data_IF_454222201252
#
_entry.id   IF_454222201252
#
_cell.length_a   1.000
_cell.length_b   1.000
_cell.length_c   1.000
_cell.angle_alpha   90.00
_cell.angle_beta   90.00
_cell.angle_gamma   90.00
#
_symmetry.space_group_name_H-M   'P 1'
#
loop_
_entity.id
_entity.type
_entity.pdbx_description
1 polymer ?
#
# COMPACT_ATOMS: atom_id res chain seq x y z
N UNK A 1 10.31 -15.20 60.80
CA UNK A 1 10.88 -14.95 62.48
C UNK A 1 11.15 -13.79 62.75
N UNK A 2 10.65 -12.48 62.36
CA UNK A 2 10.55 -11.23 62.68
C UNK A 2 9.39 -11.00 63.50
N UNK A 3 8.29 -11.43 62.88
CA UNK A 3 6.71 -11.18 63.97
C UNK A 3 6.86 -11.46 65.12
N UNK A 4 7.12 -12.92 65.09
CA UNK A 4 7.41 -13.78 66.49
C UNK A 4 8.06 -12.95 67.76
N UNK A 5 9.21 -12.35 67.33
CA UNK A 5 10.51 -11.17 67.67
C UNK A 5 9.57 -9.83 68.29
N UNK A 6 8.41 -9.50 67.43
CA UNK A 6 7.88 -8.57 67.57
C UNK A 6 6.96 -8.81 68.37
N UNK A 7 5.94 -9.77 68.55
CA UNK A 7 5.46 -10.18 69.70
C UNK A 7 6.08 -10.42 71.18
N UNK A 8 7.57 -11.08 71.29
CA UNK A 8 8.06 -11.25 72.52
C UNK A 8 8.21 -9.86 73.19
N UNK A 9 8.30 -8.97 72.48
CA UNK A 9 8.59 -7.32 72.76
C UNK A 9 7.72 -6.65 73.29
N UNK A 10 6.36 -6.97 72.93
CA UNK A 10 5.18 -6.24 72.87
C UNK A 10 5.11 -7.12 74.56
N UNK A 11 4.95 -8.26 74.40
CA UNK A 11 5.08 -9.29 76.17
C UNK A 11 5.67 -9.18 76.64
N UNK A 12 6.82 -8.11 76.78
CA UNK A 12 7.71 -7.53 78.26
C UNK A 12 7.59 -6.13 78.13
N UNK A 13 7.43 -5.46 76.89
CA UNK A 13 6.69 -4.47 77.45
C UNK A 13 5.80 -4.32 78.60
N UNK A 14 4.50 -5.18 78.41
CA UNK A 14 3.65 -4.89 78.70
C UNK A 14 3.89 -5.88 80.38
N UNK A 15 4.97 -6.59 80.39
CA UNK A 15 5.12 -7.10 81.70
C UNK A 15 5.75 -6.03 82.56
N UNK A 16 6.59 -5.39 82.00
CA UNK A 16 7.05 -4.26 82.50
C UNK A 16 6.29 -2.74 82.89
N UNK A 17 5.09 -3.01 82.75
CA UNK A 17 4.02 -1.89 82.68
C UNK A 17 3.91 -0.41 81.81
N UNK A 18 5.13 -0.86 81.03
CA UNK A 18 5.12 0.53 80.02
C UNK A 18 4.27 0.98 78.86
N UNK A 19 3.26 0.05 78.97
CA UNK A 19 2.24 -0.13 77.83
C UNK A 19 0.75 -0.45 78.28
N UNK A 20 -0.11 0.21 77.97
CA UNK A 20 -1.48 -0.07 78.46
C UNK A 20 -2.39 -1.33 78.02
N UNK A 21 -3.41 -1.66 78.33
CA UNK A 21 -3.83 -3.04 77.93
C UNK A 21 -4.56 -2.86 76.87
N UNK A 22 -4.70 -1.40 76.47
CA UNK A 22 -5.51 -1.40 75.35
C UNK A 22 -4.56 -1.33 74.10
N UNK A 23 -3.34 -0.60 74.24
CA UNK A 23 -2.29 -0.23 73.28
C UNK A 23 -1.92 -1.94 73.11
N UNK A 24 -1.82 -2.72 74.22
CA UNK A 24 -1.03 -3.83 73.45
C UNK A 24 -1.99 -5.27 72.84
N UNK A 25 -3.57 -4.70 73.27
CA UNK A 25 -4.44 -5.20 72.85
C UNK A 25 -4.56 -4.85 70.85
N UNK A 26 -4.34 -3.75 71.00
CA UNK A 26 -4.24 -3.30 69.54
C UNK A 26 -3.04 -3.76 68.59
N UNK A 27 -2.22 -3.71 69.39
CA UNK A 27 -0.62 -4.66 68.51
C UNK A 27 -1.13 -5.88 68.00
N UNK A 28 -1.30 -6.84 69.08
CA UNK A 28 -1.60 -8.00 68.86
C UNK A 28 -2.86 -8.04 67.62
N UNK A 29 -3.54 -7.33 67.20
CA UNK A 29 -4.82 -7.61 66.66
C UNK A 29 -4.09 -7.17 64.91
N UNK A 30 -3.27 -6.03 64.68
CA UNK A 30 -2.32 -5.76 63.86
C UNK A 30 -1.45 -6.95 63.48
N UNK A 31 -0.58 -7.86 64.30
CA UNK A 31 0.05 -8.44 63.96
C UNK A 31 -0.67 -9.85 63.26
N UNK A 32 -2.41 -9.96 63.90
CA UNK A 32 -2.67 -11.10 63.56
C UNK A 32 -3.48 -10.51 62.04
N UNK A 33 -3.47 -9.62 61.55
CA UNK A 33 -3.97 -9.31 60.37
C UNK A 33 -3.15 -9.32 59.30
N UNK A 34 -1.77 -9.01 59.91
CA UNK A 34 -0.29 -9.07 59.16
C UNK A 34 0.06 -10.60 58.78
N UNK A 35 -0.33 -11.72 59.79
CA UNK A 35 -0.12 -12.79 59.50
C UNK A 35 -1.22 -13.70 58.76
N UNK A 36 -2.31 -13.15 58.85
CA UNK A 36 -3.62 -13.56 57.67
C UNK A 36 -3.12 -12.96 56.52
N UNK A 37 -2.97 -11.78 55.84
CA UNK A 37 -1.90 -11.25 54.71
C UNK A 37 -1.13 -12.70 53.74
N UNK A 38 -0.03 -12.67 55.20
CA UNK A 38 0.53 -12.90 54.56
C UNK A 38 0.43 -14.53 54.54
N UNK A 39 -0.63 -15.23 54.87
CA UNK A 39 -1.73 -16.33 54.31
C UNK A 39 -2.10 -16.20 52.84
N UNK A 40 -2.58 -15.15 53.03
CA UNK A 40 -3.60 -15.03 51.44
C UNK A 40 -2.53 -14.91 50.00
N UNK A 41 -1.26 -14.43 50.70
CA UNK A 41 -0.26 -13.95 49.32
C UNK A 41 0.10 -15.81 49.25
N UNK A 42 0.45 -16.56 49.97
CA UNK A 42 1.02 -17.53 50.11
C UNK A 42 -0.16 -18.69 49.49
N UNK A 43 -1.52 -18.63 49.63
CA UNK A 43 -2.76 -18.98 49.03
C UNK A 43 -2.56 -18.74 47.72
N UNK A 44 -2.61 -17.61 47.13
CA UNK A 44 -2.42 -16.36 46.05
C UNK A 44 -1.65 -17.58 45.33
N UNK A 45 -0.22 -17.69 45.52
CA UNK A 45 0.55 -18.57 44.97
C UNK A 45 0.85 -19.85 44.78
N UNK A 46 0.00 -20.67 45.73
CA UNK A 46 -0.31 -21.85 45.72
C UNK A 46 -1.61 -22.34 44.91
N UNK A 47 -2.56 -20.79 44.52
CA UNK A 47 -3.32 -20.84 43.82
C UNK A 47 -3.10 -20.61 41.78
N UNK A 48 -1.73 -20.31 41.50
CA UNK A 48 -0.91 -20.35 40.45
C UNK A 48 -0.70 -22.09 40.26
N UNK A 49 -1.20 -22.93 40.85
CA UNK A 49 -0.88 -24.43 40.91
C UNK A 49 -2.08 -25.13 40.69
N UNK A 50 -2.52 -25.22 39.37
CA UNK A 50 -3.57 -26.40 39.25
C UNK A 50 -5.12 -25.65 39.04
N UNK A 51 -5.11 -24.82 37.83
CA UNK A 51 -6.56 -25.11 36.50
C UNK A 51 -6.49 -24.71 35.08
N UNK A 52 -5.68 -25.15 34.62
CA UNK A 52 -5.20 -24.80 33.08
C UNK A 52 -4.85 -26.46 32.50
N UNK A 53 -5.08 -27.77 32.70
CA UNK A 53 -4.69 -28.75 32.44
C UNK A 53 -5.59 -29.55 32.55
N UNK A 54 -7.00 -28.94 31.66
CA UNK A 54 -8.01 -30.28 30.72
C UNK A 54 -7.16 -31.06 29.69
N UNK A 55 -7.23 -32.07 29.32
CA UNK A 55 -6.53 -33.28 28.39
C UNK A 55 -6.72 -31.86 27.12
N UNK A 56 -8.29 -31.63 26.62
CA UNK A 56 -8.10 -30.77 25.16
C UNK A 56 -6.96 -29.30 25.07
N UNK A 57 -6.48 -29.01 26.36
CA UNK A 57 -5.80 -27.60 25.88
C UNK A 57 -4.09 -28.40 26.26
N UNK A 58 -3.57 -29.41 26.48
CA UNK A 58 -2.50 -29.85 25.77
C UNK A 58 -2.45 -30.40 24.56
N UNK A 59 -3.61 -30.94 23.91
CA UNK A 59 -3.78 -31.30 22.64
C UNK A 59 -3.81 -29.85 22.16
N UNK A 60 -4.88 -28.90 22.18
CA UNK A 60 -4.32 -27.75 21.27
C UNK A 60 -3.27 -26.83 21.37
N UNK A 61 -2.59 -27.14 22.88
CA UNK A 61 -0.97 -26.41 22.44
C UNK A 61 0.06 -27.03 21.60
N UNK A 62 -0.26 -28.48 21.82
CA UNK A 62 0.72 -29.33 20.44
C UNK A 62 0.48 -29.38 19.53
N UNK A 63 -0.94 -28.89 18.94
CA UNK A 63 -1.32 -28.61 17.67
C UNK A 63 -0.87 -27.60 16.79
N UNK A 64 -0.38 -26.62 17.92
CA UNK A 64 -0.29 -25.27 16.93
C UNK A 64 1.06 -25.51 16.29
N UNK A 65 2.39 -26.01 17.30
CA UNK A 65 3.30 -26.38 16.84
C UNK A 65 3.54 -27.46 15.86
N UNK A 66 2.67 -28.35 15.75
CA UNK A 66 2.58 -29.47 15.03
C UNK A 66 2.27 -29.02 13.56
N UNK A 67 0.95 -28.06 13.11
CA UNK A 67 0.52 -27.43 11.96
C UNK A 67 1.39 -26.69 11.73
N UNK A 68 1.96 -25.86 12.38
CA UNK A 68 3.17 -25.17 12.37
C UNK A 68 4.40 -25.46 10.99
N UNK A 69 4.44 -27.05 11.86
CA UNK A 69 5.36 -27.73 11.49
C UNK A 69 5.04 -28.33 9.92
N UNK A 70 3.50 -28.86 10.19
CA UNK A 70 3.08 -29.80 8.90
C UNK A 70 3.04 -28.54 7.64
N UNK A 71 2.70 -26.96 7.63
CA UNK A 71 2.70 -26.01 6.99
C UNK A 71 3.85 -25.73 6.88
N UNK A 72 4.74 -26.12 7.23
CA UNK A 72 6.59 -25.51 7.17
C UNK A 72 7.04 -26.75 6.34
N UNK A 73 6.61 -28.02 6.44
CA UNK A 73 6.91 -28.90 5.44
C UNK A 73 6.51 -28.95 4.45
N UNK A 74 5.53 -28.84 4.13
CA UNK A 74 4.27 -28.76 2.83
C UNK A 74 4.94 -27.40 2.04
N UNK A 75 4.92 -26.69 2.35
CA UNK A 75 5.28 -25.00 1.83
C UNK A 75 6.47 -24.49 2.10
N UNK A 76 7.24 -24.78 2.81
CA UNK A 76 8.88 -24.42 3.00
C UNK A 76 9.40 -25.61 2.29
N UNK A 77 10.98 -25.19 1.92
CA UNK A 77 11.46 -25.61 1.27
C UNK A 77 12.92 -25.79 2.19
N UNK A 78 12.75 -26.95 3.58
CA UNK A 78 13.83 -26.96 4.42
C UNK A 78 15.50 -27.53 3.94
N UNK A 79 15.56 -28.01 2.56
CA UNK A 79 16.69 -28.25 1.81
C UNK A 79 17.54 -27.42 0.98
N UNK A 80 16.19 -25.81 1.08
CA UNK A 80 17.49 -24.67 -0.06
C UNK A 80 18.67 -24.48 1.01
N UNK A 81 19.37 -25.12 0.06
CA UNK A 81 20.75 -24.45 0.45
C UNK A 81 20.80 -22.60 0.77
N UNK A 82 21.38 -22.61 2.04
CA UNK A 82 21.77 -21.28 2.06
C UNK A 82 22.65 -20.40 0.81
N UNK A 83 22.13 -19.28 0.66
CA UNK A 83 22.01 -18.51 -0.59
C UNK A 83 23.15 -17.37 0.01
N UNK A 84 23.89 -17.37 0.18
CA UNK A 84 25.23 -16.23 1.05
C UNK A 84 25.20 -15.25 0.08
N UNK A 85 24.77 -13.45 0.68
CA UNK A 85 25.19 -12.71 0.01
C UNK A 85 25.67 -12.52 -1.25
N UNK A 86 27.47 -12.99 -1.09
CA UNK A 86 27.86 -13.04 -2.36
C UNK A 86 27.25 -13.92 -4.05
N UNK A 87 26.44 -14.95 -3.76
CA UNK A 87 25.78 -15.54 -4.79
C UNK A 87 24.66 -14.72 -5.28
N UNK A 88 24.17 -13.25 -4.59
CA UNK A 88 23.46 -12.31 -5.10
C UNK A 88 24.02 -11.41 -6.12
N UNK A 89 25.18 -11.42 -5.37
CA UNK A 89 26.03 -9.98 -6.09
C UNK A 89 26.04 -10.14 -7.23
N UNK A 90 26.23 -11.12 -8.03
CA UNK A 90 26.47 -10.77 -9.36
C UNK A 90 24.81 -11.26 -9.97
N UNK A 91 23.94 -11.28 -9.42
CA UNK A 91 22.59 -11.47 -9.93
C UNK A 91 22.37 -9.66 -9.96
N UNK A 92 22.11 -9.09 -8.64
CA UNK A 92 22.38 -7.72 -8.26
C UNK A 92 23.32 -6.60 -9.08
N UNK A 93 24.12 -7.18 -9.78
CA UNK A 93 25.31 -6.50 -10.46
C UNK A 93 24.79 -6.70 -11.81
N UNK A 94 23.99 -7.70 -12.09
CA UNK A 94 23.49 -8.07 -13.59
C UNK A 94 22.36 -7.11 -13.47
N UNK A 95 21.39 -7.16 -12.81
CA UNK A 95 19.99 -6.25 -13.16
C UNK A 95 20.69 -5.07 -12.62
N UNK A 96 21.52 -3.91 -12.13
CA UNK A 96 21.60 -2.85 -12.24
C UNK A 96 22.79 -3.02 -13.95
N UNK A 97 23.60 -3.58 -14.20
CA UNK A 97 23.82 -3.81 -15.42
C UNK A 97 23.17 -3.71 -16.55
N UNK A 98 21.85 -4.08 -16.42
CA UNK A 98 20.75 -4.19 -17.35
C UNK A 98 20.13 -3.09 -17.17
N UNK A 99 19.48 -2.31 -15.91
CA UNK A 99 19.42 -1.00 -15.43
C UNK A 99 19.94 -0.14 -16.34
N UNK A 100 21.50 0.22 -16.07
CA UNK A 100 21.78 1.18 -16.44
C UNK A 100 22.10 1.16 -18.03
N UNK A 101 22.12 -0.32 -18.80
CA UNK A 101 21.97 -0.14 -20.30
C UNK A 101 20.89 0.18 -21.08
N UNK A 102 19.36 -0.21 -20.36
CA UNK A 102 17.99 0.57 -20.48
C UNK A 102 17.81 1.80 -20.27
N UNK A 103 18.82 2.64 -19.41
CA UNK A 103 18.66 3.90 -19.13
C UNK A 103 19.65 4.50 -20.26
N UNK A 104 20.88 4.49 -20.59
CA UNK A 104 21.66 4.45 -21.73
C UNK A 104 20.88 4.47 -22.73
N UNK A 105 20.10 3.06 -23.27
CA UNK A 105 19.45 3.46 -24.64
C UNK A 105 18.19 3.97 -24.77
N UNK A 106 17.37 4.49 -23.60
CA UNK A 106 16.24 5.50 -23.51
C UNK A 106 16.97 6.85 -23.57
N UNK A 107 18.31 7.38 -23.06
CA UNK A 107 18.82 8.34 -23.34
C UNK A 107 19.38 8.41 -24.69
N UNK A 108 20.10 7.00 -25.70
CA UNK A 108 20.09 7.39 -26.60
C UNK A 108 19.06 7.60 -27.55
N UNK A 109 17.92 6.85 -27.45
CA UNK A 109 16.83 7.11 -28.65
C UNK A 109 16.15 8.84 -28.27
N UNK A 110 16.44 8.85 -27.33
CA UNK A 110 16.08 10.60 -27.23
C UNK A 110 17.10 11.44 -27.92
N UNK A 111 18.19 11.49 -28.16
CA UNK A 111 19.30 12.15 -28.52
C UNK A 111 18.98 11.89 -29.96
N UNK A 112 18.98 10.79 -30.61
CA UNK A 112 18.60 10.50 -32.04
C UNK A 112 17.66 11.02 -32.42
N UNK A 113 16.12 10.87 -32.23
CA UNK A 113 14.69 11.61 -31.83
C UNK A 113 14.74 13.26 -32.41
N UNK A 114 15.44 13.77 -31.11
CA UNK A 114 15.94 15.48 -31.28
C UNK A 114 16.82 15.31 -32.86
N UNK A 115 17.70 14.82 -33.07
CA UNK A 115 18.75 14.66 -34.32
C UNK A 115 17.66 14.88 -35.30
N UNK A 116 16.40 13.94 -35.33
CA UNK A 116 15.82 13.58 -36.76
C UNK A 116 14.78 15.01 -36.65
N UNK A 117 14.28 15.22 -35.58
CA UNK A 117 13.53 16.58 -35.90
C UNK A 117 13.89 17.54 -36.40
N UNK A 118 15.49 17.90 -35.92
CA UNK A 118 16.50 18.78 -36.60
C UNK A 118 16.52 18.28 -38.12
N UNK A 119 16.71 17.62 -38.18
CA UNK A 119 17.27 16.77 -40.06
C UNK A 119 15.68 17.29 -41.00
N UNK A 120 14.82 16.75 -40.39
CA UNK A 120 13.25 16.95 -40.76
C UNK A 120 12.34 17.61 -39.94
N UNK A 121 12.08 18.80 -40.15
CA UNK A 121 11.50 19.74 -38.81
C UNK A 121 9.94 20.16 -38.98
N UNK A 122 9.53 19.18 -40.60
CA UNK A 122 8.37 19.45 -40.85
C UNK A 122 7.83 17.88 -40.80
N UNK A 123 8.40 16.80 -40.77
CA UNK A 123 8.51 15.50 -40.73
C UNK A 123 7.20 15.25 -39.75
N UNK A 124 6.05 14.48 -39.52
CA UNK A 124 5.98 14.68 -38.40
C UNK A 124 6.00 13.44 -37.29
N UNK A 125 6.39 12.42 -38.37
CA UNK A 125 6.89 10.85 -37.50
C UNK A 125 8.10 11.14 -36.58
N UNK A 126 8.90 12.41 -37.01
CA UNK A 126 10.25 12.88 -36.72
C UNK A 126 10.06 13.44 -34.90
N UNK A 127 8.43 13.72 -34.71
CA UNK A 127 8.09 14.87 -33.99
C UNK A 127 7.13 13.36 -33.53
N UNK A 128 6.48 12.59 -33.75
CA UNK A 128 5.95 11.66 -32.67
C UNK A 128 7.13 10.70 -32.02
N UNK A 129 8.14 10.58 -32.44
CA UNK A 129 9.45 9.62 -32.04
C UNK A 129 9.47 10.64 -30.77
N UNK A 130 10.13 11.66 -31.12
CA UNK A 130 10.87 12.49 -30.28
C UNK A 130 10.00 12.88 -28.71
N UNK A 131 8.18 12.55 -29.38
CA UNK A 131 7.59 12.72 -27.36
C UNK A 131 7.22 11.35 -27.04
N UNK A 132 7.48 10.30 -27.92
CA UNK A 132 7.54 9.17 -26.99
C UNK A 132 8.80 9.11 -26.44
N UNK A 133 10.00 9.24 -26.95
CA UNK A 133 11.65 8.85 -26.37
C UNK A 133 11.34 9.82 -25.31
N UNK A 134 10.90 11.14 -25.58
CA UNK A 134 10.78 12.14 -24.29
C UNK A 134 9.63 11.31 -23.19
N UNK A 135 9.18 10.98 -23.23
CA UNK A 135 7.72 10.23 -22.65
C UNK A 135 8.57 9.12 -21.45
N UNK A 136 9.44 8.12 -22.16
CA UNK A 136 10.10 6.86 -21.54
C UNK A 136 10.81 7.39 -20.63
N UNK A 137 11.47 8.41 -20.97
CA UNK A 137 12.30 9.25 -20.13
C UNK A 137 12.08 10.04 -19.05
N UNK A 138 10.52 10.49 -19.33
CA UNK A 138 10.09 11.18 -18.16
C UNK A 138 10.49 12.85 -18.34
N UNK A 139 10.75 13.05 -19.69
CA UNK A 139 11.38 14.58 -20.10
C UNK A 139 9.67 15.24 -20.77
N UNK A 140 8.96 15.41 -19.42
CA UNK A 140 7.01 15.64 -20.34
C UNK A 140 7.25 17.34 -20.85
N UNK A 141 8.60 17.97 -20.77
CA UNK A 141 9.09 19.24 -21.27
C UNK A 141 8.98 19.04 -22.63
N UNK A 142 10.00 18.14 -23.10
CA UNK A 142 10.08 18.05 -24.60
C UNK A 142 9.01 16.96 -24.99
N UNK A 143 8.45 16.52 -24.49
CA UNK A 143 7.28 15.58 -24.85
C UNK A 143 6.33 16.43 -25.33
N UNK A 144 5.48 17.30 -24.42
CA UNK A 144 4.67 18.42 -24.66
C UNK A 144 4.85 19.36 -25.93
N UNK A 145 6.04 19.93 -25.83
CA UNK A 145 6.66 20.41 -27.03
C UNK A 145 6.25 19.70 -28.34
N UNK A 146 6.98 18.49 -28.55
CA UNK A 146 7.12 17.78 -29.54
C UNK A 146 5.69 17.60 -29.60
N UNK A 147 4.70 17.38 -29.21
CA UNK A 147 3.17 17.26 -29.39
C UNK A 147 2.81 18.66 -30.16
N UNK A 148 2.67 19.55 -29.41
CA UNK A 148 2.02 20.80 -29.86
C UNK A 148 2.75 21.27 -31.24
N UNK A 149 4.17 21.43 -31.69
CA UNK A 149 4.58 20.99 -32.80
C UNK A 149 4.12 20.26 -33.65
N UNK A 150 3.65 19.00 -33.26
CA UNK A 150 2.93 17.59 -34.28
C UNK A 150 1.56 18.45 -34.27
N UNK A 151 1.18 18.49 -33.71
CA UNK A 151 -0.47 19.60 -34.01
C UNK A 151 -0.54 20.67 -34.75
N UNK A 152 0.71 21.38 -34.81
CA UNK A 152 0.42 22.53 -35.70
C UNK A 152 1.09 22.37 -37.32
N UNK A 153 1.49 21.35 -37.20
CA UNK A 153 1.92 20.30 -38.72
C UNK A 153 0.94 19.81 -39.41
N UNK A 154 -0.10 19.07 -38.23
CA UNK A 154 -1.03 18.44 -38.75
C UNK A 154 -2.02 19.19 -38.83
N UNK A 155 -2.42 20.51 -38.38
CA UNK A 155 -3.18 21.24 -38.37
C UNK A 155 -4.23 20.99 -37.57
N UNK A 156 -3.90 20.33 -36.48
CA UNK A 156 -5.32 19.95 -35.81
C UNK A 156 -5.24 18.55 -35.62
N UNK A 157 -4.18 17.55 -35.61
CA UNK A 157 -4.98 16.27 -35.14
C UNK A 157 -5.29 15.77 -34.28
N UNK A 158 -6.65 15.09 -33.69
CA UNK A 158 -7.18 14.59 -33.40
C UNK A 158 -6.46 13.90 -31.88
N UNK A 159 -5.68 12.64 -33.06
CA UNK A 159 -4.94 11.64 -31.61
C UNK A 159 -3.74 12.20 -31.16
N UNK A 160 -3.25 13.79 -31.67
CA UNK A 160 -1.94 13.80 -31.65
C UNK A 160 -2.57 15.09 -30.15
N UNK A 161 -3.71 15.64 -30.48
CA UNK A 161 -4.70 16.46 -29.56
C UNK A 161 -5.09 15.47 -28.20
N UNK A 162 -5.09 14.14 -28.06
CA UNK A 162 -5.29 13.13 -27.07
C UNK A 162 -4.14 13.09 -26.55
N UNK A 163 -3.11 12.81 -27.32
CA UNK A 163 -1.53 12.66 -26.79
C UNK A 163 -1.22 13.71 -25.97
N UNK A 164 -1.59 14.81 -26.18
CA UNK A 164 -1.07 16.14 -25.74
C UNK A 164 -1.59 16.11 -24.08
N UNK A 165 -3.22 15.84 -24.12
CA UNK A 165 -3.63 15.98 -22.98
C UNK A 165 -3.32 14.57 -22.11
N UNK A 166 -2.76 13.63 -22.54
CA UNK A 166 -2.25 12.56 -21.40
C UNK A 166 -0.87 12.91 -21.69
N UNK A 167 -0.55 13.93 -21.99
CA UNK A 167 0.90 13.79 -21.45
C UNK A 167 0.92 15.02 -20.37
N UNK A 168 0.14 15.71 -20.65
CA UNK A 168 0.00 17.18 -19.74
C UNK A 168 -0.78 16.60 -18.18
N UNK A 169 -1.26 15.78 -18.22
CA UNK A 169 -1.60 14.69 -16.88
C UNK A 169 -0.77 14.15 -16.51
N UNK A 170 -0.05 13.05 -16.85
CA UNK A 170 1.21 12.93 -16.41
C UNK A 170 1.83 13.99 -16.03
N UNK A 171 2.40 14.67 -16.77
CA UNK A 171 3.12 16.01 -15.81
C UNK A 171 2.55 16.65 -14.82
N UNK A 172 1.31 16.51 -14.56
CA UNK A 172 0.73 16.84 -13.66
C UNK A 172 0.12 15.90 -12.61
N UNK A 173 1.21 14.80 -12.55
CA UNK A 173 1.16 13.46 -11.41
C UNK A 173 -0.18 12.72 -12.03
N UNK A 174 -0.71 12.66 -12.85
CA UNK A 174 -2.06 12.34 -13.11
C UNK A 174 -3.31 13.00 -12.81
N UNK A 175 -3.06 13.94 -12.46
CA UNK A 175 -4.53 15.34 -12.62
C UNK A 175 -4.51 15.77 -13.58
N UNK A 176 -6.26 15.63 -14.08
CA UNK A 176 -6.62 15.97 -15.28
C UNK A 176 -6.61 17.65 -15.55
N UNK A 177 -5.52 18.19 -15.85
CA UNK A 177 -5.39 19.74 -15.58
C UNK A 177 -6.63 20.55 -16.49
N UNK A 178 -7.08 21.40 -16.35
CA UNK A 178 -7.69 22.27 -17.00
C UNK A 178 -7.57 22.71 -18.37
N UNK A 179 -6.37 22.77 -18.72
CA UNK A 179 -5.81 22.47 -19.87
C UNK A 179 -6.43 21.10 -20.79
N UNK A 180 -5.75 20.30 -20.02
CA UNK A 180 -6.02 18.58 -20.39
C UNK A 180 -7.68 18.57 -20.77
N UNK A 181 -7.90 18.94 -20.00
CA UNK A 181 -9.77 18.93 -20.17
C UNK A 181 -10.19 19.42 -21.23
N UNK A 182 -9.69 20.72 -21.58
CA UNK A 182 -10.20 21.56 -22.94
C UNK A 182 -9.71 21.13 -24.38
N UNK A 183 -8.55 20.02 -23.88
CA UNK A 183 -7.94 19.25 -24.98
C UNK A 183 -9.25 18.06 -25.33
N UNK A 184 -9.34 17.19 -24.28
CA UNK A 184 -10.20 16.25 -24.61
C UNK A 184 -11.77 16.02 -24.73
N UNK A 185 -12.13 17.45 -24.35
CA UNK A 185 -13.43 17.83 -24.62
C UNK A 185 -13.22 18.41 -26.21
N UNK A 186 -12.25 18.67 -26.79
CA UNK A 186 -12.12 18.74 -28.22
C UNK A 186 -12.29 17.39 -29.49
N UNK A 187 -11.52 16.90 -28.51
CA UNK A 187 -11.37 15.38 -28.76
C UNK A 187 -12.26 14.21 -28.98
N UNK A 188 -13.15 14.37 -27.50
CA UNK A 188 -14.40 13.68 -27.97
C UNK A 188 -15.59 14.69 -28.74
N UNK A 189 -15.21 15.75 -29.01
CA UNK A 189 -16.76 16.24 -29.83
C UNK A 189 -15.93 16.12 -31.13
N UNK A 190 -15.11 15.44 -31.78
CA UNK A 190 -14.18 15.40 -32.74
C UNK A 190 -14.70 13.78 -33.38
N UNK A 191 -14.40 13.00 -32.11
CA UNK A 191 -14.53 11.28 -32.38
C UNK A 191 -14.77 11.28 -30.75
N UNK A 192 -15.73 10.91 -30.65
CA UNK A 192 -16.68 10.34 -29.26
C UNK A 192 -16.18 9.00 -28.80
N UNK A 193 -15.31 8.06 -29.67
CA UNK A 193 -14.92 6.64 -29.13
C UNK A 193 -13.56 6.65 -29.31
N UNK A 194 -12.57 8.11 -29.22
CA UNK A 194 -11.42 8.29 -28.53
C UNK A 194 -10.90 7.48 -27.54
N UNK A 195 -10.73 6.22 -27.62
CA UNK A 195 -10.15 5.53 -26.67
C UNK A 195 -9.25 6.37 -25.04
N UNK A 196 -8.39 6.82 -25.11
CA UNK A 196 -7.42 7.81 -24.46
C UNK A 196 -8.10 8.96 -24.06
N UNK A 197 -9.12 9.91 -24.89
CA UNK A 197 -10.21 11.23 -23.95
C UNK A 197 -11.01 10.29 -23.13
N UNK A 198 -11.73 8.93 -23.68
CA UNK A 198 -12.62 8.36 -22.61
C UNK A 198 -11.74 7.98 -21.53
N UNK A 199 -10.66 7.24 -21.70
CA UNK A 199 -10.11 7.59 -20.25
C UNK A 199 -9.66 8.33 -19.36
N UNK A 200 -9.52 9.49 -20.05
CA UNK A 200 -9.19 10.56 -19.23
C UNK A 200 -10.28 11.54 -18.64
N UNK A 201 -11.24 11.60 -19.40
CA UNK A 201 -12.99 12.20 -19.22
C UNK A 201 -13.72 11.68 -17.83
N UNK A 202 -13.46 9.97 -17.93
CA UNK A 202 -13.40 9.46 -16.69
C UNK A 202 -12.74 10.12 -15.78
N UNK A 203 -11.21 9.96 -15.71
CA UNK A 203 -10.85 9.79 -14.70
C UNK A 203 -10.55 11.96 -14.09
N UNK A 204 -10.67 12.66 -15.10
CA UNK A 204 -11.53 14.11 -14.56
C UNK A 204 -12.69 13.99 -14.14
N UNK A 205 -13.67 13.17 -14.57
CA UNK A 205 -15.18 13.17 -13.15
C UNK A 205 -14.56 12.48 -11.86
N UNK A 206 -14.05 11.60 -11.73
CA UNK A 206 -13.79 11.21 -10.55
C UNK A 206 -12.98 11.62 -9.98
N UNK A 207 -11.87 12.38 -10.19
CA UNK A 207 -11.46 13.33 -10.08
C UNK A 207 -11.96 14.56 -8.80
N UNK A 208 -13.58 15.07 -9.61
CA UNK A 208 -14.22 16.00 -9.56
C UNK A 208 -15.29 15.58 -8.75
N UNK A 209 -15.13 14.14 -8.13
CA UNK A 209 -16.13 12.99 -7.07
C UNK A 209 -17.85 12.91 -8.36
N UNK A 210 -17.56 13.28 -9.23
CA UNK A 210 -18.23 12.58 -10.23
C UNK A 210 -18.22 11.73 -10.96
N UNK A 211 -18.95 10.71 -9.64
CA UNK A 211 -18.45 9.07 -9.95
C UNK A 211 -19.27 8.75 -11.29
N UNK A 212 -20.66 8.46 -11.39
CA UNK A 212 -21.76 9.14 -12.12
C UNK A 212 -21.24 9.01 -13.63
N UNK A 213 -21.05 10.11 -13.81
CA UNK A 213 -20.22 10.59 -14.97
C UNK A 213 -19.30 9.66 -15.66
N UNK A 214 -18.08 9.41 -14.13
CA UNK A 214 -16.74 8.72 -14.43
C UNK A 214 -17.11 7.44 -14.94
N UNK A 215 -17.77 6.59 -14.33
CA UNK A 215 -18.53 5.35 -14.91
C UNK A 215 -19.02 5.10 -16.36
N UNK A 216 -19.60 6.48 -16.40
CA UNK A 216 -20.19 6.52 -17.91
C UNK A 216 -19.49 6.36 -18.97
N UNK A 217 -18.10 7.02 -18.80
CA UNK A 217 -17.24 7.09 -19.85
C UNK A 217 -16.18 6.27 -20.05
N UNK A 218 -16.06 5.49 -18.93
CA UNK A 218 -15.23 4.46 -18.69
C UNK A 218 -16.22 3.21 -19.30
N UNK A 219 -17.43 3.02 -18.87
CA UNK A 219 -18.41 1.96 -19.70
C UNK A 219 -18.16 2.54 -21.33
N UNK A 220 -18.45 3.54 -21.76
CA UNK A 220 -18.38 3.68 -23.26
C UNK A 220 -16.89 3.34 -23.51
N UNK A 221 -15.67 3.61 -22.70
CA UNK A 221 -14.48 3.00 -23.11
C UNK A 221 -14.80 1.15 -23.58
N UNK A 222 -15.10 0.88 -22.76
CA UNK A 222 -15.00 -0.57 -22.60
C UNK A 222 -15.93 -1.14 -23.60
N UNK A 223 -16.73 -0.74 -24.22
CA UNK A 223 -17.37 -0.53 -25.27
C UNK A 223 -16.69 -0.90 -26.72
N UNK A 224 -15.76 0.31 -26.30
CA UNK A 224 -14.82 0.40 -27.81
C UNK A 224 -13.73 -0.37 -27.74
N UNK A 225 -13.26 -1.16 -26.94
CA UNK A 225 -12.00 -1.59 -26.32
C UNK A 225 -11.71 -2.62 -26.88
N UNK A 226 -10.64 -3.61 -27.17
CA UNK A 226 -10.77 -5.38 -27.03
C UNK A 226 -10.59 -5.31 -25.91
N UNK A 227 -11.75 -6.68 -25.62
CA UNK A 227 -12.07 -7.24 -23.97
C UNK A 227 -10.35 -7.76 -23.46
N UNK A 228 -9.53 -8.26 -24.79
CA UNK A 228 -8.26 -8.84 -24.17
C UNK A 228 -7.09 -7.75 -23.53
N UNK A 229 -7.56 -6.03 -23.82
CA UNK A 229 -6.26 -5.53 -23.91
C UNK A 229 -5.78 -5.35 -22.27
N UNK A 230 -4.51 -5.12 -21.99
CA UNK A 230 -3.80 -5.49 -20.76
C UNK A 230 -4.61 -4.59 -20.04
N UNK A 231 -5.24 -3.03 -20.21
CA UNK A 231 -5.45 -1.89 -19.44
C UNK A 231 -6.94 -2.19 -19.10
N UNK A 232 -7.74 -2.97 -19.77
CA UNK A 232 -9.44 -2.87 -19.50
C UNK A 232 -9.87 -3.79 -17.99
N UNK A 233 -8.41 -4.45 -17.63
CA UNK A 233 -8.68 -4.64 -16.01
C UNK A 233 -8.92 -3.37 -15.14
N UNK A 234 -7.86 -2.75 -15.13
CA UNK A 234 -7.60 -1.79 -14.62
C UNK A 234 -9.00 -0.34 -14.71
N UNK A 235 -9.45 -0.47 -16.47
CA UNK A 235 -10.84 0.39 -15.78
C UNK A 235 -11.66 -0.08 -15.44
N UNK A 236 -12.28 -1.76 -15.96
CA UNK A 236 -13.34 -2.15 -14.69
C UNK A 236 -12.89 -2.00 -13.01
N UNK A 237 -11.95 -1.72 -11.85
CA UNK A 237 -11.25 -1.70 -11.44
C UNK A 237 -11.56 -0.02 -11.24
N UNK A 238 -11.63 0.73 -12.06
CA UNK A 238 -11.70 2.34 -11.90
C UNK A 238 -13.06 2.15 -11.86
N UNK A 239 -13.74 1.68 -12.42
CA UNK A 239 -15.36 1.92 -12.32
C UNK A 239 -15.97 1.44 -11.10
N UNK A 240 -15.02 0.23 -10.68
CA UNK A 240 -15.32 -0.34 -9.35
C UNK A 240 -15.16 0.42 -8.04
N UNK A 241 -13.89 1.50 -8.38
CA UNK A 241 -13.72 2.47 -7.54
C UNK A 241 -14.58 3.84 -7.14
N UNK A 242 -15.32 3.77 -8.58
CA UNK A 242 -16.49 4.89 -8.73
C UNK A 242 -17.61 5.02 -8.12
N UNK A 243 -17.78 3.58 -8.26
CA UNK A 243 -19.42 3.03 -7.88
C UNK A 243 -19.23 3.02 -6.13
N UNK A 244 -17.97 2.42 -5.44
CA UNK A 244 -17.82 2.01 -4.01
C UNK A 244 -17.92 3.88 -3.77
N UNK A 245 -16.91 4.51 -4.31
CA UNK A 245 -16.95 6.51 -3.59
C UNK A 245 -18.54 7.02 -3.93
N UNK A 246 -19.25 6.68 -4.88
CA UNK A 246 -20.41 7.51 -5.21
C UNK A 246 -21.53 6.49 -4.02
N UNK A 247 -21.33 5.62 -3.68
CA UNK A 247 -22.11 4.20 -3.32
C UNK A 247 -23.80 4.35 -4.43
N UNK A 248 -22.84 4.28 -5.47
CA UNK A 248 -23.80 3.43 -7.11
C UNK A 248 -23.40 1.74 -7.30
N UNK A 249 -25.19 1.53 -6.92
CA UNK A 249 -24.83 0.08 -7.53
C UNK A 249 -24.76 -0.02 -9.17
N UNK A 250 -24.11 -0.79 -9.42
CA UNK A 250 -23.05 -1.58 -10.59
C UNK A 250 -24.20 -2.49 -10.88
N UNK A 251 -25.00 -2.34 -12.49
CA UNK A 251 -25.57 -4.25 -12.84
C UNK A 251 -24.27 -5.08 -12.71
N UNK A 252 -25.44 -6.57 -12.54
CA UNK A 252 -23.98 -7.06 -12.64
C UNK A 252 -24.01 -8.25 -13.96
N UNK A 253 -24.06 -7.40 -14.75
CA UNK A 253 -23.22 -7.98 -16.02
C UNK A 253 -21.96 -6.78 -16.38
N UNK A 254 -21.54 -5.90 -15.27
CA UNK A 254 -20.48 -4.93 -15.08
C UNK A 254 -19.39 -5.22 -13.99
N UNK A 255 -19.39 -6.49 -13.27
CA UNK A 255 -18.51 -6.29 -12.35
C UNK A 255 -17.79 -7.47 -13.11
#
# INVERSE_FOLDING_TARGET
DLLQAERQRADQERADGNISTDDYASACRDIDRRLLGLSAEMDRLTTIGNSILTWPSVLASLLVPVLSLGIYLGIGNPDSPDRPFASRTAEIAAAKAGANENQNAAANALRDAIAATEKAPQDIEAWLMLAQAAANVGDSETEIRALRTGIDITNGDIAITSMLAEALSRAADGQVTIPARALIKTVLAADPAEPRALFLAGLAAFQDGEYAASIQQWQSLLVVSNPDAPWVALVRENIQRAAEAGDIALPASQT
#
